data_IF_557799565889
#
_entry.id   IF_557799565889
#
_cell.length_a   1.000
_cell.length_b   1.000
_cell.length_c   1.000
_cell.angle_alpha   90.00
_cell.angle_beta   90.00
_cell.angle_gamma   90.00
#
_symmetry.space_group_name_H-M   'P 1'
#
loop_
_entity.id
_entity.type
_entity.pdbx_description
1 polymer ?
#
# COMPACT_ATOMS: atom_id res chain seq x y z
N UNK A 1 17.73 5.59 -9.15
CA UNK A 1 18.64 4.81 -10.10
C UNK A 1 17.86 4.78 -11.26
N UNK A 2 18.78 4.70 -12.53
CA UNK A 2 18.57 4.39 -13.73
C UNK A 2 18.43 3.37 -13.87
N UNK A 3 17.33 2.56 -14.44
CA UNK A 3 16.95 1.24 -15.11
C UNK A 3 17.46 1.02 -16.41
N UNK A 4 18.23 1.68 -16.70
CA UNK A 4 18.97 1.14 -18.10
C UNK A 4 19.10 -0.54 -18.07
N UNK A 5 19.18 -0.89 -19.20
CA UNK A 5 18.76 -2.42 -19.83
C UNK A 5 20.30 -2.92 -19.95
N UNK A 6 20.83 -3.44 -19.66
CA UNK A 6 22.46 -3.89 -19.62
C UNK A 6 22.28 -5.20 -20.65
N UNK A 7 22.71 -4.95 -22.07
CA UNK A 7 22.99 -5.80 -22.72
C UNK A 7 24.32 -6.28 -23.38
N UNK A 8 25.26 -5.87 -22.76
CA UNK A 8 26.65 -6.85 -22.31
C UNK A 8 26.93 -7.54 -22.22
N UNK A 9 27.07 -8.55 -22.52
CA UNK A 9 27.22 -9.96 -21.52
C UNK A 9 28.36 -9.97 -20.45
N UNK A 10 29.44 -9.40 -20.86
CA UNK A 10 30.69 -9.24 -20.00
C UNK A 10 30.36 -8.90 -18.99
N UNK A 11 29.22 -7.53 -19.20
CA UNK A 11 28.75 -5.94 -17.84
C UNK A 11 27.75 -7.67 -17.08
N UNK A 12 27.26 -8.45 -17.62
CA UNK A 12 26.37 -9.04 -17.13
C UNK A 12 26.64 -10.25 -16.23
N UNK A 13 28.01 -11.08 -17.08
CA UNK A 13 28.80 -11.79 -16.34
C UNK A 13 29.83 -11.61 -15.32
N UNK A 14 30.67 -10.43 -15.00
CA UNK A 14 30.71 -9.59 -14.44
C UNK A 14 30.17 -9.14 -12.94
N UNK A 15 29.12 -8.45 -13.13
CA UNK A 15 27.98 -8.00 -12.06
C UNK A 15 27.33 -9.43 -11.29
N UNK A 16 25.92 -9.59 -12.71
CA UNK A 16 24.75 -10.11 -12.11
C UNK A 16 25.50 -11.65 -11.96
N UNK A 17 26.11 -12.37 -12.75
CA UNK A 17 26.54 -13.62 -12.67
C UNK A 17 27.35 -13.67 -12.10
N UNK A 18 28.55 -12.69 -11.13
CA UNK A 18 29.47 -12.97 -9.95
C UNK A 18 29.34 -13.99 -9.41
N UNK A 19 30.31 -14.38 -8.61
CA UNK A 19 29.93 -15.17 -7.54
C UNK A 19 29.02 -14.52 -6.40
N UNK A 20 29.87 -13.84 -5.75
CA UNK A 20 28.99 -12.56 -4.43
C UNK A 20 27.53 -12.58 -5.05
N UNK A 21 27.33 -12.13 -6.27
CA UNK A 21 26.26 -11.45 -6.81
C UNK A 21 25.01 -12.75 -6.87
N UNK A 22 25.67 -13.88 -7.54
CA UNK A 22 24.40 -14.95 -7.84
C UNK A 22 24.33 -15.75 -6.70
N UNK A 23 25.21 -16.03 -5.80
CA UNK A 23 25.23 -16.51 -4.59
C UNK A 23 24.36 -15.66 -3.57
N UNK A 24 23.77 -14.08 -3.50
CA UNK A 24 23.25 -13.55 -2.73
C UNK A 24 21.89 -13.91 -3.37
N UNK A 25 21.42 -13.72 -4.73
CA UNK A 25 20.54 -14.17 -5.36
C UNK A 25 19.63 -15.22 -5.00
N UNK A 26 20.63 -16.15 -5.32
CA UNK A 26 20.24 -17.74 -4.87
C UNK A 26 20.07 -18.09 -4.00
N UNK A 27 20.72 -17.71 -3.02
CA UNK A 27 20.46 -18.19 -1.54
C UNK A 27 19.57 -17.09 -0.40
N UNK A 28 19.37 -15.83 -1.40
CA UNK A 28 18.95 -15.14 -0.10
C UNK A 28 18.10 -14.31 -0.65
N UNK A 29 17.87 -14.18 -1.67
CA UNK A 29 16.73 -13.20 -2.82
C UNK A 29 16.24 -14.36 -4.12
N UNK A 30 15.78 -15.77 -3.50
CA UNK A 30 15.05 -16.79 -3.93
C UNK A 30 13.75 -17.05 -3.32
N UNK A 31 12.72 -17.22 -3.81
CA UNK A 31 11.38 -17.77 -3.23
C UNK A 31 11.10 -18.73 -3.53
N UNK A 32 10.81 -19.74 -2.91
CA UNK A 32 10.30 -21.16 -2.97
C UNK A 32 8.48 -20.97 -3.13
N UNK A 33 7.97 -21.00 -4.33
CA UNK A 33 6.92 -20.72 -3.86
C UNK A 33 5.70 -22.16 -4.23
N UNK A 34 5.33 -23.38 -3.21
CA UNK A 34 4.68 -23.90 -2.69
C UNK A 34 3.28 -24.21 -3.69
N UNK A 35 2.91 -23.31 -3.95
CA UNK A 35 1.24 -23.05 -4.51
C UNK A 35 1.54 -23.81 -6.19
N UNK A 36 2.56 -23.29 -7.03
CA UNK A 36 2.89 -23.71 -8.38
C UNK A 36 4.55 -24.52 -8.49
N UNK A 37 4.90 -24.74 -7.37
CA UNK A 37 6.12 -25.91 -7.43
C UNK A 37 7.30 -24.91 -7.92
N UNK A 38 7.37 -23.46 -8.05
CA UNK A 38 8.55 -23.09 -8.70
C UNK A 38 9.27 -22.03 -7.30
N UNK A 39 10.59 -22.06 -7.88
CA UNK A 39 11.74 -21.11 -7.23
C UNK A 39 11.74 -19.62 -8.49
N UNK A 40 11.69 -18.69 -7.28
CA UNK A 40 10.89 -16.71 -8.01
C UNK A 40 12.49 -16.45 -7.31
N UNK A 41 13.23 -16.39 -8.40
CA UNK A 41 14.23 -14.99 -8.37
C UNK A 41 13.92 -13.65 -8.11
N UNK A 42 14.00 -13.03 -7.13
CA UNK A 42 13.70 -11.19 -7.32
C UNK A 42 13.84 -10.58 -8.45
N UNK A 43 13.15 -9.91 -8.86
CA UNK A 43 13.17 -8.78 -9.55
C UNK A 43 14.37 -7.76 -9.19
N UNK A 44 14.99 -7.22 -9.74
CA UNK A 44 16.28 -6.04 -9.50
C UNK A 44 15.56 -4.96 -8.53
N UNK A 45 14.37 -4.74 -8.97
CA UNK A 45 13.43 -3.79 -8.38
C UNK A 45 12.65 -4.25 -7.08
N UNK A 46 12.72 -5.30 -7.14
CA UNK A 46 12.19 -6.40 -5.52
C UNK A 46 13.41 -6.53 -4.61
N UNK A 47 14.66 -7.03 -5.24
CA UNK A 47 16.12 -7.14 -4.41
C UNK A 47 16.49 -5.96 -4.30
N UNK A 48 16.39 -4.56 -4.27
CA UNK A 48 16.74 -3.14 -4.18
C UNK A 48 15.67 -2.76 -2.86
N UNK A 49 14.48 -2.91 -3.00
CA UNK A 49 13.32 -2.61 -2.07
C UNK A 49 13.79 -3.39 -0.51
N UNK A 50 13.70 -4.84 -0.95
CA UNK A 50 14.11 -5.97 0.02
C UNK A 50 15.66 -4.82 1.24
N UNK A 51 16.64 -5.06 0.10
CA UNK A 51 18.26 -4.66 0.70
C UNK A 51 17.68 -3.25 1.45
N UNK A 52 17.39 -2.50 0.83
CA UNK A 52 16.47 -1.22 1.29
C UNK A 52 16.40 -1.34 2.81
N UNK A 53 15.14 -2.09 2.76
CA UNK A 53 14.23 -2.60 4.50
C UNK A 53 15.53 -2.87 5.31
N UNK A 54 16.15 -3.95 4.95
CA UNK A 54 17.21 -5.05 5.34
C UNK A 54 18.39 -4.09 5.88
N UNK A 55 19.07 -3.58 5.33
CA UNK A 55 19.84 -1.74 5.73
C UNK A 55 19.11 -0.63 6.68
N UNK A 56 18.17 -0.56 6.49
CA UNK A 56 17.52 0.06 7.46
C UNK A 56 17.13 -0.44 8.67
N UNK A 57 16.72 -1.58 8.96
CA UNK A 57 16.53 -2.53 10.05
C UNK A 57 17.89 -2.62 11.13
N UNK A 58 18.75 -3.21 9.94
CA UNK A 58 20.10 -3.34 10.76
C UNK A 58 21.00 -1.98 11.57
N UNK A 59 20.41 -0.59 10.67
CA UNK A 59 20.84 0.03 11.46
C UNK A 59 20.31 0.99 12.59
N UNK A 60 19.08 0.60 12.56
CA UNK A 60 18.42 1.08 13.44
C UNK A 60 18.54 1.04 15.37
N UNK A 61 18.39 2.22 15.80
CA UNK A 61 19.08 2.65 17.24
C UNK A 61 17.61 2.52 18.10
N UNK A 62 17.23 0.85 18.63
CA UNK A 62 16.31 0.32 19.18
C UNK A 62 16.22 1.02 20.65
N UNK A 63 17.21 2.14 21.25
CA UNK A 63 16.86 2.72 22.49
C UNK A 63 16.21 3.79 22.01
N UNK A 64 15.98 4.40 20.90
CA UNK A 64 15.25 5.80 20.65
C UNK A 64 13.66 5.18 20.62
N UNK A 65 12.81 6.29 20.42
CA UNK A 65 11.88 6.11 19.83
C UNK A 65 11.19 6.46 18.23
N UNK A 66 12.40 6.19 17.55
CA UNK A 66 12.42 6.33 16.02
C UNK A 66 11.24 5.08 15.40
N UNK A 67 10.31 5.09 15.08
CA UNK A 67 9.38 4.64 14.63
C UNK A 67 9.61 4.69 13.09
N UNK A 68 10.07 5.53 12.13
CA UNK A 68 10.04 5.75 10.95
C UNK A 68 11.05 4.94 10.25
N UNK A 69 10.58 3.65 9.78
CA UNK A 69 11.34 2.87 9.23
C UNK A 69 11.23 3.66 7.44
N UNK A 70 10.46 3.60 6.94
CA UNK A 70 10.26 3.84 5.45
C UNK A 70 9.28 3.24 4.76
N UNK A 71 9.07 3.58 3.57
CA UNK A 71 7.81 2.87 2.95
C UNK A 71 8.54 2.77 1.43
N UNK A 72 8.03 1.46 0.64
CA UNK A 72 8.27 1.04 -0.51
C UNK A 72 6.90 1.63 -1.60
N UNK A 73 6.98 1.81 -3.06
CA UNK A 73 6.17 2.51 -3.70
C UNK A 73 5.89 1.61 -4.76
N UNK A 74 5.46 0.23 -4.76
CA UNK A 74 5.59 -0.54 -5.72
C UNK A 74 4.03 -0.59 -6.06
N UNK A 75 3.75 -0.13 -7.92
CA UNK A 75 2.68 -0.55 -8.32
C UNK A 75 2.02 -1.78 -8.20
N UNK A 76 0.84 -2.04 -8.29
CA UNK A 76 -0.17 -3.32 -8.61
C UNK A 76 0.30 -4.05 -9.56
N UNK A 77 0.47 -5.29 -9.20
CA UNK A 77 1.15 -6.38 -10.30
C UNK A 77 2.71 -6.60 -10.56
N UNK A 78 3.59 -5.99 -9.58
CA UNK A 78 5.04 -5.83 -9.39
C UNK A 78 5.33 -6.76 -8.37
N UNK A 79 4.40 -7.74 -7.88
CA UNK A 79 5.11 -8.63 -6.80
C UNK A 79 5.19 -8.18 -5.35
N UNK A 80 4.15 -6.79 -5.33
CA UNK A 80 4.55 -6.49 -3.48
C UNK A 80 4.44 -7.18 -2.78
N UNK A 81 3.67 -8.11 -2.91
CA UNK A 81 3.19 -9.23 -1.54
C UNK A 81 4.52 -10.38 -1.85
N UNK A 82 5.47 -10.80 -2.78
CA UNK A 82 6.30 -11.47 -2.41
C UNK A 82 7.62 -10.64 -2.29
N UNK A 83 7.64 -9.57 -2.62
CA UNK A 83 8.37 -8.54 -1.89
C UNK A 83 8.38 -8.03 -0.51
N UNK A 84 7.37 -8.17 -0.13
CA UNK A 84 7.25 -7.65 1.33
C UNK A 84 7.87 -8.75 2.37
N UNK A 85 6.83 -9.99 1.69
CA UNK A 85 7.09 -11.16 2.42
C UNK A 85 9.02 -11.52 2.78
N UNK A 86 9.19 -11.49 1.50
CA UNK A 86 11.06 -12.09 1.27
C UNK A 86 11.40 -10.73 2.42
N UNK A 87 11.47 -9.35 2.58
CA UNK A 87 11.70 -8.64 3.60
C UNK A 87 11.55 -9.04 4.58
N UNK A 88 10.42 -9.72 5.35
CA UNK A 88 10.19 -10.08 6.60
C UNK A 88 11.07 -11.38 6.90
N UNK A 89 10.98 -12.04 5.47
CA UNK A 89 11.76 -13.09 5.60
C UNK A 89 13.58 -12.91 6.40
N UNK A 90 13.94 -12.09 5.66
CA UNK A 90 15.57 -11.63 5.51
C UNK A 90 15.39 -10.57 6.94
N UNK A 91 14.79 -9.85 7.60
CA UNK A 91 14.90 -9.35 8.75
C UNK A 91 14.65 -10.76 9.90
N UNK A 92 13.56 -11.43 9.73
CA UNK A 92 13.68 -12.52 10.61
C UNK A 92 14.96 -13.52 11.14
N UNK A 93 15.33 -13.65 9.69
CA UNK A 93 16.69 -14.51 9.70
C UNK A 93 18.10 -14.02 10.19
N UNK A 94 18.45 -12.21 10.13
CA UNK A 94 19.29 -11.69 10.10
C UNK A 94 19.79 -11.44 12.17
N UNK A 95 18.81 -11.59 12.89
CA UNK A 95 18.36 -11.61 13.88
C UNK A 95 18.81 -9.90 14.45
N UNK A 96 18.89 -8.89 13.54
CA UNK A 96 18.73 -7.78 13.78
C UNK A 96 17.05 -7.31 14.58
N UNK A 97 16.43 -8.15 14.76
CA UNK A 97 15.13 -7.47 15.44
C UNK A 97 14.29 -9.49 15.85
N UNK A 98 13.64 -9.13 17.48
CA UNK A 98 13.45 -10.20 18.13
C UNK A 98 12.05 -10.24 17.38
N UNK A 99 11.20 -9.85 16.87
CA UNK A 99 10.06 -10.07 16.47
C UNK A 99 9.51 -9.36 14.75
N UNK A 100 9.21 -10.05 13.47
CA UNK A 100 8.62 -9.46 12.29
C UNK A 100 7.16 -9.05 12.60
N UNK A 101 6.47 -8.19 12.49
CA UNK A 101 4.86 -8.27 12.66
C UNK A 101 4.46 -8.16 11.00
N UNK A 102 3.95 -8.95 10.09
CA UNK A 102 3.11 -8.18 8.75
C UNK A 102 1.71 -8.39 9.09
N UNK A 103 1.61 -7.08 9.29
CA UNK A 103 0.11 -6.40 9.57
C UNK A 103 -0.75 -6.24 7.53
N UNK A 104 -1.52 -6.91 7.90
CA UNK A 104 -2.75 -7.33 7.10
C UNK A 104 -4.11 -6.61 7.43
N UNK A 105 -4.81 -6.55 6.37
CA UNK A 105 -6.05 -6.06 6.27
C UNK A 105 -7.27 -7.27 6.70
N UNK A 106 -8.19 -7.67 7.49
CA UNK A 106 -9.07 -8.86 7.67
C UNK A 106 -9.64 -9.47 6.69
N UNK A 107 -9.97 -8.77 5.89
CA UNK A 107 -10.27 -9.05 4.53
C UNK A 107 -9.44 -9.77 3.88
N UNK A 108 -8.26 -9.29 3.78
CA UNK A 108 -7.19 -10.30 3.17
C UNK A 108 -6.93 -11.78 3.84
N UNK A 109 -6.58 -11.27 5.21
CA UNK A 109 -6.39 -13.16 5.84
C UNK A 109 -7.73 -14.13 5.34
N UNK A 110 -8.56 -13.89 5.05
CA UNK A 110 -9.35 -14.89 4.67
C UNK A 110 -8.89 -15.12 2.95
N UNK A 111 -8.29 -14.67 2.30
CA UNK A 111 -8.43 -13.91 0.75
C UNK A 111 -6.89 -14.99 0.24
N UNK A 112 -7.05 -14.54 -1.25
CA UNK A 112 -5.80 -15.08 -2.10
C UNK A 112 -4.38 -14.80 -1.28
N UNK A 113 -4.44 -13.76 -0.78
CA UNK A 113 -2.86 -13.49 -0.17
C UNK A 113 -2.21 -14.09 1.41
N UNK A 114 -3.00 -14.21 2.06
CA UNK A 114 -2.73 -15.33 2.67
C UNK A 114 -2.21 -17.03 2.82
N UNK A 115 -3.15 -17.36 1.66
CA UNK A 115 -2.46 -18.73 0.74
C UNK A 115 -0.96 -18.39 0.44
N UNK A 116 -1.05 -17.09 -0.33
CA UNK A 116 0.34 -16.75 -1.34
C UNK A 116 1.40 -16.93 -0.08
N UNK A 117 0.84 -16.02 0.92
CA UNK A 117 2.01 -16.13 2.03
C UNK A 117 2.58 -17.43 2.70
N UNK A 118 1.93 -18.32 2.29
CA UNK A 118 1.57 -19.74 3.15
C UNK A 118 2.79 -20.31 2.07
N UNK A 119 2.49 -19.87 0.72
CA UNK A 119 3.18 -20.57 -0.53
C UNK A 119 4.86 -20.25 -0.11
N UNK A 120 4.63 -19.46 0.21
CA UNK A 120 6.44 -18.69 0.31
C UNK A 120 7.02 -18.75 1.59
N UNK A 121 6.48 -19.88 2.25
CA UNK A 121 7.20 -19.98 3.85
C UNK A 121 7.76 -21.43 3.28
N UNK A 122 9.08 -21.08 4.04
CA UNK A 122 9.62 -22.71 4.34
C UNK A 122 8.85 -23.72 5.27
N UNK A 123 8.23 -23.32 6.01
CA UNK A 123 7.51 -23.98 6.77
C UNK A 123 5.96 -23.25 6.86
N UNK A 124 4.64 -23.92 6.42
CA UNK A 124 3.83 -23.63 6.56
C UNK A 124 3.21 -23.52 7.97
N UNK A 125 3.72 -23.88 8.50
CA UNK A 125 3.64 -23.40 10.02
C UNK A 125 4.34 -22.35 10.82
N UNK A 126 4.75 -21.84 10.25
CA UNK A 126 6.28 -20.56 10.72
C UNK A 126 5.20 -19.27 10.17
N UNK A 127 4.04 -19.26 9.30
CA UNK A 127 2.61 -18.24 8.40
C UNK A 127 2.01 -19.21 9.24
N UNK A 128 1.68 -18.27 10.80
CA UNK A 128 0.21 -18.72 11.10
C UNK A 128 -0.39 -17.30 11.38
N UNK A 129 -1.64 -18.01 10.85
CA UNK A 129 -2.45 -16.84 10.88
C UNK A 129 -2.91 -16.82 12.38
N UNK A 130 -2.94 -15.78 13.32
CA UNK A 130 -3.47 -15.67 14.87
C UNK A 130 -4.68 -15.83 14.48
N UNK A 131 -4.98 -17.10 15.49
CA UNK A 131 -6.56 -16.85 15.18
C UNK A 131 -7.60 -16.15 16.16
N UNK A 132 -6.80 -15.71 17.19
CA UNK A 132 -7.27 -15.09 18.44
C UNK A 132 -6.19 -13.54 19.20
N UNK A 133 -6.55 -12.98 19.43
CA UNK A 133 -5.59 -12.27 20.22
C UNK A 133 -4.99 -12.87 21.32
N UNK A 134 -4.96 -14.08 22.00
CA UNK A 134 -4.46 -14.22 22.72
C UNK A 134 -3.07 -15.10 22.64
N UNK A 135 -3.43 -15.72 21.30
CA UNK A 135 -2.30 -16.37 20.55
C UNK A 135 -1.17 -15.73 19.76
N UNK A 136 -1.69 -14.44 19.62
CA UNK A 136 -0.89 -13.12 18.96
C UNK A 136 -0.23 -13.03 20.27
N UNK A 137 -0.27 -12.46 21.32
CA UNK A 137 -0.07 -12.09 22.85
C UNK A 137 1.18 -13.08 23.30
N UNK A 138 0.59 -14.18 22.99
CA UNK A 138 1.65 -15.45 23.46
C UNK A 138 2.71 -15.41 22.74
N UNK A 139 2.71 -15.36 21.16
CA UNK A 139 4.03 -15.69 20.54
C UNK A 139 4.96 -13.85 20.64
N UNK A 140 4.05 -12.64 20.38
CA UNK A 140 4.91 -11.68 20.63
C UNK A 140 5.39 -11.75 21.94
N UNK A 141 5.49 -12.77 23.21
CA UNK A 141 6.19 -12.85 24.36
C UNK A 141 7.02 -13.72 24.19
N UNK A 142 7.06 -14.83 23.26
CA UNK A 142 7.52 -16.33 23.35
C UNK A 142 8.94 -15.53 22.71
N UNK A 143 10.30 -16.40 22.92
CA UNK A 143 11.75 -15.99 22.46
C UNK A 143 12.24 -17.43 21.73
N UNK A 144 11.02 -17.95 21.21
CA UNK A 144 11.39 -19.12 20.18
C UNK A 144 11.64 -18.18 18.79
N UNK A 145 12.69 -18.76 17.96
CA UNK A 145 12.96 -19.11 16.72
C UNK A 145 11.78 -18.80 16.02
N UNK A 146 10.55 -19.88 16.09
CA UNK A 146 9.63 -20.49 15.17
C UNK A 146 8.48 -18.93 15.39
N UNK A 147 8.42 -18.60 16.23
CA UNK A 147 7.31 -17.25 16.53
C UNK A 147 8.46 -15.87 16.35
N UNK A 148 9.45 -15.54 15.41
CA UNK A 148 9.89 -14.60 15.04
C UNK A 148 9.29 -13.75 14.04
N UNK A 149 8.70 -14.85 13.00
CA UNK A 149 7.60 -13.91 11.91
C UNK A 149 6.20 -14.17 12.03
N UNK A 150 5.62 -13.49 12.21
CA UNK A 150 3.86 -13.22 12.93
C UNK A 150 3.28 -12.82 11.68
N UNK A 151 2.14 -13.03 11.31
CA UNK A 151 1.35 -12.60 10.19
C UNK A 151 0.13 -12.74 11.21
N UNK A 152 -0.51 -11.08 10.98
CA UNK A 152 -1.80 -10.84 11.38
C UNK A 152 -2.33 -9.74 11.00
N UNK A 153 -4.01 -9.73 11.51
CA UNK A 153 -4.40 -8.63 10.74
C UNK A 153 -4.30 -7.47 11.79
N UNK A 154 -4.55 -5.92 11.18
CA UNK A 154 -3.99 -4.65 11.92
C UNK A 154 -5.31 -4.52 13.18
N UNK A 155 -6.67 -5.07 12.97
CA UNK A 155 -7.56 -5.34 13.60
C UNK A 155 -7.25 -5.72 14.92
N UNK A 156 -6.69 -7.49 15.31
CA UNK A 156 -6.10 -8.11 15.71
C UNK A 156 -4.99 -7.52 16.79
N UNK A 157 -4.06 -6.75 15.68
CA UNK A 157 -2.80 -5.97 16.50
C UNK A 157 -3.45 -4.51 17.61
N UNK A 158 -4.30 -4.26 16.90
CA UNK A 158 -4.90 -2.86 17.45
C UNK A 158 -5.81 -2.81 18.70
N UNK A 159 -6.24 -4.64 19.22
CA UNK A 159 -7.09 -4.71 20.45
C UNK A 159 -6.07 -5.27 21.18
N UNK A 160 -4.15 -5.03 20.93
CA UNK A 160 -3.76 -4.94 22.11
C UNK A 160 -3.43 -3.78 22.96
N UNK A 161 -3.93 -3.76 23.90
CA UNK A 161 -4.23 -2.32 24.64
C UNK A 161 -3.78 -2.53 25.89
N UNK A 162 -3.57 -1.44 26.38
CA UNK A 162 -3.52 -1.25 28.55
C UNK A 162 -4.42 -1.75 28.56
N UNK A 163 -4.94 -2.87 29.56
CA UNK A 163 -5.91 -3.24 30.15
C UNK A 163 -7.38 -3.22 29.90
N UNK A 164 -7.74 -3.79 28.78
CA UNK A 164 -8.82 -3.98 27.86
C UNK A 164 -8.97 -5.77 27.37
N UNK A 165 -10.07 -6.26 28.07
CA UNK A 165 -10.61 -7.22 27.50
C UNK A 165 -9.93 -8.17 26.52
N UNK A 166 -9.20 -9.32 28.12
CA UNK A 166 -8.31 -10.23 27.31
C UNK A 166 -7.37 -11.17 28.48
N UNK A 167 -7.65 -10.38 29.76
CA UNK A 167 -6.67 -10.84 30.72
C UNK A 167 -5.31 -10.40 30.50
N UNK A 168 -4.80 -9.49 29.64
CA UNK A 168 -3.40 -8.95 29.30
C UNK A 168 -3.25 -8.27 30.91
N UNK A 169 -1.78 -8.37 31.52
CA UNK A 169 -1.22 -7.85 32.62
C UNK A 169 -0.62 -6.81 31.77
N UNK A 170 -0.36 -5.88 32.69
CA UNK A 170 0.91 -4.56 32.44
C UNK A 170 2.06 -4.97 32.41
N UNK A 171 2.52 -6.19 33.19
CA UNK A 171 3.61 -6.63 32.71
C UNK A 171 4.03 -7.62 31.73
N UNK A 172 3.27 -7.94 30.99
CA UNK A 172 3.36 -8.25 29.74
C UNK A 172 3.36 -7.80 28.17
N UNK A 173 2.66 -6.22 28.84
CA UNK A 173 2.66 -4.94 27.32
C UNK A 173 4.14 -4.87 27.69
N UNK A 174 4.73 -4.70 28.98
CA UNK A 174 6.35 -4.44 28.89
C UNK A 174 7.20 -5.15 28.11
N UNK A 175 6.82 -6.37 28.70
CA UNK A 175 7.87 -7.68 27.87
C UNK A 175 7.80 -7.76 26.48
N UNK A 176 6.69 -7.25 26.08
CA UNK A 176 6.59 -7.00 24.34
C UNK A 176 7.30 -6.22 23.97
N UNK A 177 7.34 -4.51 24.87
CA UNK A 177 7.99 -3.34 24.26
C UNK A 177 9.28 -3.22 24.66
N UNK A 178 9.85 -4.46 25.14
CA UNK A 178 11.41 -4.50 25.55
C UNK A 178 11.91 -5.52 24.42
N UNK A 179 10.83 -5.47 23.22
CA UNK A 179 11.72 -5.98 22.08
C UNK A 179 11.34 -5.27 21.14
N UNK A 180 12.53 -5.73 20.39
CA UNK A 180 12.84 -5.35 18.79
C UNK A 180 11.99 -5.61 17.71
N UNK A 181 10.70 -5.14 17.52
CA UNK A 181 9.69 -5.26 16.65
C UNK A 181 10.02 -4.60 15.94
N UNK A 182 9.70 -5.40 14.48
CA UNK A 182 9.63 -4.12 12.90
C UNK A 182 8.04 -5.07 12.64
N UNK A 183 7.51 -4.17 12.21
CA UNK A 183 5.80 -4.22 11.06
C UNK A 183 6.09 -3.71 9.96
N UNK A 184 5.94 -4.62 9.42
CA UNK A 184 5.74 -4.42 7.53
C UNK A 184 3.94 -4.76 7.91
N UNK A 185 3.73 -3.52 6.83
CA UNK A 185 2.51 -3.10 6.47
C UNK A 185 2.03 -2.95 5.25
N UNK A 186 1.04 -3.99 4.67
CA UNK A 186 1.01 -4.01 3.37
C UNK A 186 -0.65 -3.44 2.93
N UNK A 187 -0.37 -3.16 1.95
CA UNK A 187 -1.57 -1.97 1.34
C UNK A 187 -2.11 -0.75 2.71
N UNK A 188 -0.58 -0.17 2.13
CA UNK A 188 -0.99 1.19 4.09
C UNK A 188 -1.54 2.22 3.44
N UNK A 189 -2.42 2.41 2.58
CA UNK A 189 -2.86 3.08 1.90
C UNK A 189 -4.10 3.28 2.72
N UNK A 190 -4.66 2.28 2.71
CA UNK A 190 -6.41 2.03 3.16
C UNK A 190 -6.47 2.83 4.25
N UNK A 191 -7.85 3.87 4.42
CA UNK A 191 -8.28 4.39 5.06
C UNK A 191 -8.36 3.88 6.41
N UNK A 192 -8.97 2.66 6.47
CA UNK A 192 -9.19 1.98 7.79
C UNK A 192 -8.10 1.72 8.74
N UNK A 193 -6.09 2.02 8.00
CA UNK A 193 -5.03 1.59 8.47
C UNK A 193 -4.87 2.56 9.85
N UNK A 194 -5.27 4.06 9.62
CA UNK A 194 -4.79 4.66 10.32
C UNK A 194 -5.39 5.38 11.73
N UNK A 195 -6.02 4.90 12.10
CA UNK A 195 -7.06 5.17 13.51
C UNK A 195 -5.91 3.72 13.96
N UNK A 196 -5.89 2.71 13.82
CA UNK A 196 -5.56 1.43 14.49
C UNK A 196 -4.28 1.68 14.14
N UNK A 197 -3.27 1.92 12.89
CA UNK A 197 -1.93 2.27 13.24
C UNK A 197 -1.47 3.09 14.44
N UNK A 198 -2.36 4.11 14.43
CA UNK A 198 -2.22 5.13 15.48
C UNK A 198 -1.48 4.47 17.10
N UNK A 199 -2.74 3.98 17.15
CA UNK A 199 -3.08 2.27 18.30
C UNK A 199 -1.64 1.85 18.68
N UNK A 200 -1.71 0.87 17.40
CA UNK A 200 -0.19 0.11 17.54
C UNK A 200 1.18 1.08 17.93
N UNK A 201 1.32 2.02 17.45
CA UNK A 201 2.41 3.01 17.50
C UNK A 201 2.56 3.54 18.81
N UNK A 202 1.55 3.85 19.58
CA UNK A 202 1.53 4.06 20.69
C UNK A 202 1.60 2.84 21.98
N UNK A 203 1.28 1.44 21.56
CA UNK A 203 1.22 0.43 22.49
C UNK A 203 2.88 0.09 22.21
N UNK A 204 3.60 0.30 20.76
CA UNK A 204 4.65 -0.21 20.79
C UNK A 204 5.62 0.82 20.46
N UNK A 205 6.31 2.18 21.10
CA UNK A 205 6.99 2.87 20.92
C UNK A 205 8.26 2.76 20.52
N UNK A 206 9.24 1.85 20.87
CA UNK A 206 10.61 1.34 20.32
C UNK A 206 10.19 0.88 18.69
N UNK A 207 8.95 0.21 18.57
CA UNK A 207 9.12 -0.36 17.01
C UNK A 207 9.04 0.19 15.79
N UNK A 208 9.43 -0.19 14.63
CA UNK A 208 9.88 0.26 13.67
C UNK A 208 8.81 -0.46 12.74
N UNK A 209 8.19 0.84 11.72
CA UNK A 209 7.22 0.44 11.03
C UNK A 209 7.45 0.81 9.14
N UNK A 210 7.27 0.03 7.96
CA UNK A 210 7.32 0.00 7.18
C UNK A 210 6.01 -0.08 5.90
N UNK A 211 5.86 0.69 5.31
CA UNK A 211 4.62 0.38 4.44
C UNK A 211 4.62 0.12 3.13
N UNK A 212 4.26 -0.89 2.72
CA UNK A 212 3.81 -0.80 0.90
C UNK A 212 2.51 -0.63 0.37
N UNK A 213 2.64 0.07 -0.73
CA UNK A 213 1.91 0.64 -1.35
C UNK A 213 1.83 0.93 -2.74
N UNK A 214 0.82 0.85 -3.51
CA UNK A 214 0.85 1.46 -5.12
C UNK A 214 0.60 2.76 -5.29
N UNK A 215 -0.24 3.25 -4.12
CA UNK A 215 -0.56 4.38 -4.38
C UNK A 215 -0.26 5.44 -2.95
N UNK A 216 0.70 6.00 -3.15
CA UNK A 216 0.89 6.52 -1.34
C UNK A 216 0.38 8.10 -1.85
N UNK A 217 0.09 8.15 -0.66
CA UNK A 217 -0.36 9.25 -0.06
C UNK A 217 0.09 10.88 0.17
N UNK A 218 0.37 11.62 -1.05
CA UNK A 218 1.08 12.92 -1.17
C UNK A 218 0.60 13.92 -0.80
N UNK A 219 1.42 15.14 -0.29
CA UNK A 219 0.12 16.54 0.03
C UNK A 219 -0.56 16.57 -1.37
N UNK A 220 -0.61 16.39 -2.93
CA UNK A 220 -1.35 16.94 -3.28
C UNK A 220 -2.96 16.01 -3.60
N UNK A 221 -2.37 15.11 -3.38
CA UNK A 221 -3.70 13.94 -3.24
C UNK A 221 -4.02 13.65 -1.69
N UNK A 222 -3.71 14.32 -1.09
CA UNK A 222 -4.31 14.02 0.77
C UNK A 222 -5.69 14.38 0.82
N UNK A 223 -6.49 13.09 1.04
CA UNK A 223 -7.76 13.56 1.42
C UNK A 223 -7.58 13.57 3.08
N UNK A 224 -6.98 13.56 3.82
CA UNK A 224 -6.52 13.46 5.41
C UNK A 224 -5.42 14.06 5.81
N UNK A 225 -5.36 15.01 7.30
CA UNK A 225 -4.37 15.56 7.36
C UNK A 225 -2.63 14.70 7.65
N UNK A 226 -2.48 13.82 7.23
CA UNK A 226 -1.48 12.65 7.16
C UNK A 226 -1.13 12.08 5.27
N UNK A 227 0.17 12.26 5.54
CA UNK A 227 0.92 11.53 4.20
C UNK A 227 1.38 10.33 4.33
N UNK A 228 1.76 9.21 3.54
CA UNK A 228 2.65 8.02 3.78
C UNK A 228 3.90 8.53 4.35
N UNK A 229 4.38 9.67 4.39
CA UNK A 229 5.67 9.45 4.51
C UNK A 229 5.70 10.49 5.88
N UNK A 230 4.69 10.71 6.22
CA UNK A 230 4.47 11.25 8.24
C UNK A 230 4.42 9.93 8.74
N UNK A 231 3.65 8.70 8.38
CA UNK A 231 3.26 7.80 8.68
C UNK A 231 4.58 6.85 9.10
N UNK A 232 4.93 6.50 7.65
CA UNK A 232 6.01 6.12 7.92
C UNK A 232 7.42 6.13 7.31
N UNK A 233 7.64 7.20 7.16
CA UNK A 233 8.84 7.43 7.11
C UNK A 233 8.86 8.16 5.46
N UNK A 234 10.59 7.93 5.17
CA UNK A 234 10.80 8.69 4.11
C UNK A 234 10.71 7.31 2.76
N UNK A 235 10.71 7.53 1.35
CA UNK A 235 10.63 6.48 0.50
C UNK A 235 12.06 5.92 0.28
N UNK A 236 11.58 4.52 0.63
CA UNK A 236 12.74 3.54 0.48
C UNK A 236 12.81 3.17 -1.10
N UNK A 237 12.07 2.77 -1.63
CA UNK A 237 12.35 2.59 -2.87
C UNK A 237 10.84 2.87 -3.58
N UNK A 238 11.16 3.02 -5.38
CA UNK A 238 10.03 3.43 -5.79
C UNK A 238 10.26 2.24 -7.60
N UNK A 239 9.08 1.91 -8.04
CA UNK A 239 8.32 1.17 -8.90
C UNK A 239 7.74 1.47 -9.56
N UNK A 240 7.11 2.47 -10.73
CA UNK A 240 5.84 3.22 -10.79
C UNK A 240 5.17 2.17 -11.45
N UNK A 241 4.08 2.52 -11.93
CA UNK A 241 3.51 1.96 -12.86
C UNK A 241 4.11 1.94 -14.25
N UNK A 242 4.77 3.39 -14.62
CA UNK A 242 5.24 3.71 -15.78
C UNK A 242 6.64 2.79 -16.36
N UNK A 243 7.39 2.49 -14.63
CA UNK A 243 8.40 1.39 -14.84
C UNK A 243 8.06 0.02 -14.86
N UNK A 244 6.77 -0.05 -14.49
CA UNK A 244 6.17 -1.34 -14.41
C UNK A 244 5.97 -1.73 -15.96
N UNK A 245 5.64 -0.97 -16.91
CA UNK A 245 5.09 -0.62 -18.56
C UNK A 245 6.22 -0.85 -19.37
N UNK A 246 7.16 -0.30 -18.92
CA UNK A 246 8.48 0.26 -19.62
C UNK A 246 9.03 -1.36 -19.39
N UNK A 247 9.35 -1.88 -18.47
CA UNK A 247 10.19 -3.15 -17.84
C UNK A 247 9.06 -4.57 -18.73
N UNK A 248 7.88 -3.97 -19.07
CA UNK A 248 6.78 -5.56 -19.49
C UNK A 248 6.17 -6.18 -18.51
N UNK A 249 6.65 -5.73 -17.22
CA UNK A 249 5.95 -6.42 -15.71
C UNK A 249 4.50 -6.23 -15.64
N UNK A 250 4.14 -5.01 -16.34
CA UNK A 250 2.61 -4.73 -16.00
C UNK A 250 2.10 -4.45 -17.32
N UNK A 251 0.70 -4.75 -17.48
CA UNK A 251 0.33 -4.97 -18.71
C UNK A 251 0.06 -2.88 -18.84
N UNK A 252 0.52 -2.66 -20.39
CA UNK A 252 0.49 -1.19 -21.09
C UNK A 252 -1.60 -1.07 -20.97
N UNK A 253 -1.92 -0.15 -21.43
CA UNK A 253 -3.00 0.02 -21.14
C UNK A 253 -2.81 1.36 -22.73
N UNK A 254 -3.52 1.25 -23.37
CA UNK A 254 -4.34 2.68 -24.21
C UNK A 254 -5.70 2.79 -23.76
N UNK A 255 -5.66 4.26 -23.27
CA UNK A 255 -6.97 5.05 -22.76
C UNK A 255 -7.85 5.87 -23.41
N UNK A 256 -8.49 4.55 -23.88
CA UNK A 256 -9.44 4.69 -25.19
C UNK A 256 -11.03 6.04 -24.34
N UNK A 257 -10.70 7.01 -24.67
CA UNK A 257 -11.49 8.20 -23.86
C UNK A 257 -12.85 8.52 -25.43
N UNK A 258 -14.07 7.48 -24.47
CA UNK A 258 -15.32 8.03 -25.22
C UNK A 258 -16.07 9.02 -24.80
N UNK A 259 -16.39 10.28 -25.20
CA UNK A 259 -16.78 11.70 -25.19
C UNK A 259 -18.34 10.97 -25.44
N UNK A 260 -19.13 10.85 -24.09
CA UNK A 260 -20.47 10.52 -24.80
C UNK A 260 -21.32 11.67 -24.83
N UNK A 261 -20.59 12.75 -24.43
CA UNK A 261 -21.71 14.09 -24.48
C UNK A 261 -20.80 15.50 -25.30
N UNK A 262 -20.64 16.26 -25.51
CA UNK A 262 -20.14 17.37 -25.88
C UNK A 262 -19.91 18.13 -25.14
N UNK A 263 -18.97 18.53 -23.84
CA UNK A 263 -19.09 19.62 -23.22
C UNK A 263 -20.28 20.94 -23.51
N UNK A 264 -20.15 21.30 -24.18
CA UNK A 264 -20.80 22.46 -24.74
C UNK A 264 -22.67 22.14 -24.30
N UNK A 265 -22.79 20.88 -24.87
CA UNK A 265 -24.49 20.39 -24.63
C UNK A 265 -24.69 20.48 -23.16
N UNK A 266 -23.61 19.67 -22.24
CA UNK A 266 -23.79 19.72 -20.94
C UNK A 266 -23.43 21.14 -20.42
N UNK A 267 -23.09 21.66 -20.66
CA UNK A 267 -23.03 23.43 -19.98
C UNK A 267 -24.27 24.33 -19.73
N UNK A 268 -25.15 23.64 -21.63
CA UNK A 268 -26.03 24.30 -21.60
C UNK A 268 -27.58 23.91 -20.94
N UNK A 269 -27.00 22.73 -20.48
CA UNK A 269 -28.53 21.94 -20.08
C UNK A 269 -28.12 22.35 -18.12
N UNK A 270 -26.69 22.31 -17.71
CA UNK A 270 -26.65 23.09 -16.74
C UNK A 270 -26.83 24.60 -16.24
N UNK A 271 -26.34 25.37 -17.40
CA UNK A 271 -27.01 26.40 -16.94
C UNK A 271 -28.07 26.89 -17.01
N UNK A 272 -28.95 25.68 -18.32
CA UNK A 272 -30.55 26.11 -18.32
C UNK A 272 -31.22 25.32 -17.03
N UNK A 273 -30.96 24.29 -16.03
CA UNK A 273 -31.40 24.09 -15.38
C UNK A 273 -31.04 24.95 -13.97
N UNK A 274 -29.82 25.58 -13.95
CA UNK A 274 -29.35 26.83 -12.90
C UNK A 274 -30.58 27.76 -12.93
N UNK A 275 -31.02 28.42 -14.42
CA UNK A 275 -31.46 29.60 -14.10
C UNK A 275 -33.30 29.13 -14.37
N UNK A 276 -33.54 27.96 -13.95
CA UNK A 276 -34.72 27.32 -14.08
C UNK A 276 -35.36 27.69 -15.47
N UNK A 277 -34.99 27.65 -16.67
CA UNK A 277 -35.19 27.79 -17.86
C UNK A 277 -35.80 26.27 -18.79
N UNK A 278 -36.26 26.50 -19.33
CA UNK A 278 -36.30 24.77 -20.67
C UNK A 278 -35.64 25.08 -21.42
N UNK A 279 -35.27 26.40 -22.12
CA UNK A 279 -34.65 26.49 -23.33
C UNK A 279 -33.38 27.61 -22.97
N UNK A 280 -32.61 27.65 -24.56
CA UNK A 280 -31.94 29.23 -24.19
C UNK A 280 -32.87 30.47 -24.62
N UNK A 281 -33.92 30.38 -25.67
CA UNK A 281 -34.60 31.44 -25.66
C UNK A 281 -35.54 32.29 -24.28
N UNK A 282 -36.02 30.64 -23.71
CA UNK A 282 -36.57 31.41 -22.49
C UNK A 282 -35.50 31.24 -21.07
N UNK A 283 -34.40 31.30 -21.09
CA UNK A 283 -33.06 32.28 -20.35
C UNK A 283 -32.75 33.46 -20.67
N UNK A 284 -32.65 33.80 -21.98
CA UNK A 284 -32.50 35.14 -22.58
C UNK A 284 -34.10 36.31 -22.36
N UNK A 285 -35.18 35.31 -22.55
CA UNK A 285 -36.15 36.69 -22.06
C UNK A 285 -36.33 37.31 -20.65
N UNK A 286 -35.65 36.73 -19.62
CA UNK A 286 -35.50 37.31 -18.46
C UNK A 286 -34.49 37.78 -18.12
N UNK A 287 -34.00 38.60 -17.30
CA UNK A 287 -32.93 39.32 -17.23
C UNK A 287 -32.07 38.49 -16.20
N UNK A 288 -33.02 38.19 -15.05
CA UNK A 288 -32.49 37.28 -14.07
C UNK A 288 -32.08 36.54 -14.79
N UNK A 289 -32.86 35.32 -14.80
CA UNK A 289 -32.27 33.91 -15.88
C UNK A 289 -31.46 34.23 -16.46
N UNK A 290 -30.86 35.18 -17.57
CA UNK A 290 -30.30 35.45 -18.24
C UNK A 290 -28.97 35.84 -17.73
N UNK A 291 -28.50 36.16 -16.59
CA UNK A 291 -27.59 36.08 -15.94
C UNK A 291 -27.21 35.23 -15.24
N UNK A 292 -27.55 34.08 -14.36
CA UNK A 292 -27.84 33.17 -14.04
C UNK A 292 -26.83 32.43 -14.78
N UNK A 293 -27.61 32.25 -16.26
CA UNK A 293 -27.30 31.22 -17.14
C UNK A 293 -26.05 31.61 -18.00
N UNK A 294 -25.81 33.24 -18.00
CA UNK A 294 -24.26 33.25 -18.64
C UNK A 294 -23.24 33.23 -17.56
N UNK A 295 -23.46 33.27 -16.32
CA UNK A 295 -22.72 32.61 -14.89
C UNK A 295 -21.71 31.20 -15.61
N UNK A 296 -22.77 30.57 -15.66
CA UNK A 296 -22.75 29.16 -15.72
C UNK A 296 -22.10 28.80 -16.50
N UNK A 297 -22.60 29.63 -18.03
CA UNK A 297 -21.55 29.17 -19.22
C UNK A 297 -20.00 29.93 -19.01
N UNK A 298 -19.89 30.60 -18.28
CA UNK A 298 -18.11 31.04 -17.90
C UNK A 298 -17.70 30.57 -17.06
N UNK A 299 -18.37 29.72 -16.16
CA UNK A 299 -17.48 28.78 -15.18
C UNK A 299 -16.17 27.92 -15.81
N UNK A 300 -15.43 27.87 -15.56
CA UNK A 300 -13.95 27.21 -15.72
C UNK A 300 -14.38 25.39 -15.34
N UNK A 301 -13.99 24.51 -16.38
CA UNK A 301 -14.07 23.23 -16.45
C UNK A 301 -13.81 22.63 -15.10
N UNK A 302 -12.91 23.23 -14.35
CA UNK A 302 -12.67 22.74 -12.81
C UNK A 302 -14.05 22.51 -11.77
N UNK A 303 -14.80 23.63 -12.33
CA UNK A 303 -15.82 23.85 -11.38
C UNK A 303 -16.96 23.47 -11.94
N UNK A 304 -17.17 22.83 -12.87
CA UNK A 304 -18.30 21.60 -13.30
C UNK A 304 -17.89 20.35 -12.61
N UNK A 305 -16.77 20.00 -12.50
CA UNK A 305 -16.78 18.51 -11.83
C UNK A 305 -16.91 18.69 -10.41
N UNK A 306 -16.80 20.07 -9.84
CA UNK A 306 -16.86 20.05 -8.15
C UNK A 306 -17.97 20.16 -8.24
N UNK A 307 -19.22 20.70 -8.67
CA UNK A 307 -20.72 20.73 -8.82
C UNK A 307 -21.62 19.48 -8.83
N UNK A 308 -21.99 19.31 -7.43
CA UNK A 308 -22.82 17.77 -7.76
C UNK A 308 -23.77 17.48 -8.53
N UNK A 309 -24.70 18.62 -9.32
CA UNK A 309 -25.30 18.99 -10.35
C UNK A 309 -24.48 17.95 -11.52
N UNK A 310 -23.62 18.44 -12.32
CA UNK A 310 -23.04 18.00 -12.81
C UNK A 310 -23.40 16.38 -13.17
N UNK A 311 -22.99 15.65 -11.76
CA UNK A 311 -22.62 14.51 -11.78
C UNK A 311 -24.23 13.56 -11.75
N UNK A 312 -25.22 14.18 -11.79
CA UNK A 312 -26.52 14.15 -11.62
C UNK A 312 -26.99 14.20 -12.87
N UNK A 313 -26.80 15.09 -14.02
CA UNK A 313 -26.99 15.12 -14.82
C UNK A 313 -26.48 13.79 -16.12
N UNK A 314 -24.64 13.67 -15.34
CA UNK A 314 -24.05 12.31 -16.36
C UNK A 314 -24.96 11.29 -15.50
N UNK A 315 -25.41 11.16 -14.59
CA UNK A 315 -26.15 9.92 -14.16
C UNK A 315 -27.23 9.78 -14.37
N UNK A 316 -28.73 10.79 -14.93
CA UNK A 316 -29.22 10.41 -16.24
C UNK A 316 -29.15 10.05 -17.08
N UNK A 317 -27.98 10.84 -18.01
CA UNK A 317 -27.87 10.50 -19.31
C UNK A 317 -27.58 8.79 -19.55
N UNK A 318 -26.31 8.51 -18.64
CA UNK A 318 -26.25 6.94 -19.07
C UNK A 318 -27.51 5.92 -18.22
N UNK A 319 -28.41 6.43 -18.10
CA UNK A 319 -29.23 5.78 -17.45
C UNK A 319 -30.38 5.57 -18.76
N UNK A 320 -30.48 6.63 -19.81
CA UNK A 320 -31.72 6.71 -20.65
C UNK A 320 -31.00 5.96 -21.90
N UNK A 321 -29.80 5.90 -22.12
CA UNK A 321 -28.81 5.10 -22.87
C UNK A 321 -28.83 3.68 -23.10
N UNK A 322 -29.59 3.17 -21.82
CA UNK A 322 -30.08 1.29 -21.29
C UNK A 322 -31.67 1.11 -21.67
N UNK A 323 -32.09 1.82 -22.24
CA UNK A 323 -33.27 1.25 -23.13
C UNK A 323 -33.39 1.07 -24.34
#
# INVERSE_FOLDING_TARGET
>A
MNYEPINDWQNIASTLLSIPMAHQLIGFYTVADDLDGTLKVMRSYQYFAASAISDKVAKTKWEGNEQLGGYIWHTTGSGKTMTSFKSAQLIAASNDADKVVFLMDRIELGTQSLRQYRGFADDADSVQSTENTGVLVSKLKSNSVTDTLIVTSIQKMSNIKDEAEGGMTSADIKLMQAKRIVFIVDECHRSTFGDMLYIIKQTFPKAVFFGFTGTPIHEENRKKKTTTAMIFGNELHRYSIADGIRDKNVLGFDPYKVLTFKDQDVRVQIALAAAKAKTVEEAYADKTKSKIFEQYMKLPMAGYYENGDYIKEIGRASCRERV
#
